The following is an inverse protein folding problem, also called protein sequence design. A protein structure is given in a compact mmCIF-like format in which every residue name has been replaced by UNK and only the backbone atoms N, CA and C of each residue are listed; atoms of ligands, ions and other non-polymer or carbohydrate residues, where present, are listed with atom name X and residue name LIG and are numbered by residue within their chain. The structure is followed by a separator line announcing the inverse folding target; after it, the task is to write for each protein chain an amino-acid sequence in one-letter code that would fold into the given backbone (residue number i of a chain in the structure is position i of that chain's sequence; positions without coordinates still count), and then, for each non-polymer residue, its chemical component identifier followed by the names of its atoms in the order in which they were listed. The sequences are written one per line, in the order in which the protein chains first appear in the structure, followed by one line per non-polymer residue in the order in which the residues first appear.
data_IF_129575791908
#
_entry.id   IF_129575791908
#
_cell.length_a   1.000
_cell.length_b   1.000
_cell.length_c   1.000
_cell.angle_alpha   90.00
_cell.angle_beta   90.00
_cell.angle_gamma   90.00
#
_symmetry.space_group_name_H-M   'P 1'
#
loop_
_entity.id
_entity.type
_entity.pdbx_description
1 polymer ?
#
# COMPACT_ATOMS: atom_id res chain seq x y z
N UNK A 1 -10.36 8.91 -6.93
CA UNK A 1 -9.93 9.18 -8.76
C UNK A 1 -8.86 10.03 -8.76
N UNK A 2 -8.55 11.30 -7.75
CA UNK A 2 -7.29 11.55 -7.97
C UNK A 2 -5.75 10.78 -8.36
N UNK A 3 -5.54 10.04 -7.56
CA UNK A 3 -4.57 9.13 -7.68
C UNK A 3 -4.45 8.80 -9.14
N UNK A 4 -5.48 8.15 -9.68
CA UNK A 4 -5.64 7.06 -10.60
C UNK A 4 -5.23 8.10 -11.63
N UNK A 5 -6.13 9.02 -11.69
CA UNK A 5 -5.77 10.29 -13.35
C UNK A 5 -4.70 10.91 -13.00
N UNK A 6 -4.55 11.36 -12.11
CA UNK A 6 -3.21 12.19 -11.34
C UNK A 6 -1.87 11.05 -11.93
N UNK A 7 -1.92 9.99 -11.69
CA UNK A 7 -0.53 9.14 -11.74
C UNK A 7 -0.52 9.15 -13.44
N UNK A 8 -1.60 8.98 -14.70
CA UNK A 8 -1.80 8.64 -16.00
C UNK A 8 -1.48 9.99 -16.42
N UNK A 9 -1.97 11.14 -15.98
CA UNK A 9 -2.03 12.52 -16.49
C UNK A 9 0.05 12.97 -16.19
N UNK A 10 0.19 12.55 -14.97
CA UNK A 10 1.86 12.90 -14.37
C UNK A 10 2.60 11.86 -15.77
N UNK A 11 2.43 10.70 -15.70
CA UNK A 11 3.43 10.50 -16.90
C UNK A 11 3.56 11.07 -18.38
N UNK A 12 1.87 11.25 -18.89
CA UNK A 12 2.13 11.45 -20.04
C UNK A 12 2.81 12.92 -20.01
N UNK A 13 2.64 13.86 -19.54
CA UNK A 13 3.47 15.09 -19.22
C UNK A 13 4.68 15.09 -19.25
N UNK A 14 5.65 13.87 -18.26
CA UNK A 14 6.49 13.45 -18.11
C UNK A 14 7.25 12.93 -19.15
N UNK A 15 6.50 12.77 -19.86
CA UNK A 15 7.15 12.50 -21.00
C UNK A 15 7.41 13.15 -22.04
N UNK A 16 6.86 14.24 -22.03
CA UNK A 16 6.99 15.28 -22.83
C UNK A 16 7.24 16.44 -22.41
N UNK A 17 7.41 16.79 -21.51
CA UNK A 17 7.82 17.91 -20.55
C UNK A 17 9.01 17.66 -19.07
N UNK A 18 9.59 16.31 -19.39
CA UNK A 18 10.41 15.93 -18.61
C UNK A 18 9.69 16.36 -16.85
N UNK A 19 10.80 15.46 -16.05
CA UNK A 19 10.16 15.72 -14.17
C UNK A 19 10.20 16.90 -13.70
N UNK A 20 10.82 18.06 -13.97
CA UNK A 20 10.17 19.18 -14.04
C UNK A 20 8.87 19.67 -14.50
N UNK A 21 8.37 19.35 -15.39
CA UNK A 21 6.95 19.66 -16.29
C UNK A 21 6.02 19.29 -14.99
N UNK A 22 6.35 18.02 -14.92
CA UNK A 22 5.60 17.33 -13.99
C UNK A 22 5.74 17.94 -12.65
N UNK A 23 6.54 19.00 -11.73
CA UNK A 23 6.49 19.52 -10.94
C UNK A 23 5.52 20.56 -10.98
N UNK A 24 6.23 20.73 -12.05
CA UNK A 24 4.99 22.36 -12.28
C UNK A 24 3.72 22.24 -12.37
N UNK A 25 3.48 21.07 -13.12
CA UNK A 25 1.85 20.79 -12.97
C UNK A 25 1.29 20.44 -12.01
N UNK A 26 1.68 19.65 -10.94
CA UNK A 26 1.44 19.45 -9.10
C UNK A 26 1.41 20.81 -8.77
N UNK A 27 2.33 21.97 -8.84
CA UNK A 27 2.61 23.13 -8.38
C UNK A 27 1.15 23.61 -8.85
N UNK A 28 0.80 24.07 -9.86
CA UNK A 28 -0.45 24.87 -10.49
C UNK A 28 -1.13 24.51 -10.03
N UNK A 29 -1.68 22.45 -10.16
CA UNK A 29 -2.86 22.12 -9.51
C UNK A 29 -3.06 22.71 -8.28
N UNK A 30 -2.10 22.42 -7.23
CA UNK A 30 -2.17 22.51 -6.08
C UNK A 30 -2.67 24.03 -5.44
N UNK A 31 -1.90 25.01 -6.13
CA UNK A 31 -2.40 26.62 -6.32
C UNK A 31 -3.76 26.34 -6.84
N UNK A 32 -4.00 26.01 -7.75
CA UNK A 32 -5.58 26.35 -7.66
C UNK A 32 -6.66 25.48 -6.95
N UNK A 33 -6.22 24.62 -6.13
CA UNK A 33 -7.03 24.19 -4.86
C UNK A 33 -6.74 24.78 -3.94
N UNK A 34 -5.94 25.39 -3.60
CA UNK A 34 -6.10 26.04 -2.11
C UNK A 34 -6.24 27.32 -2.37
N UNK A 35 -6.42 28.04 -3.33
CA UNK A 35 -7.13 29.05 -3.65
C UNK A 35 -8.61 28.99 -3.96
N UNK A 36 -9.33 27.56 -4.02
CA UNK A 36 -10.43 27.07 -4.24
C UNK A 36 -11.06 27.08 -2.74
N UNK A 37 -10.30 26.31 -2.00
CA UNK A 37 -10.66 26.34 -0.49
C UNK A 37 -10.83 27.51 -0.06
N UNK A 38 -9.74 28.23 -0.21
CA UNK A 38 -10.06 29.74 0.83
C UNK A 38 -11.13 30.92 0.18
N UNK A 39 -11.22 30.51 -1.03
CA UNK A 39 -12.61 31.15 -1.41
C UNK A 39 -13.98 30.82 -1.47
N UNK A 40 -13.79 29.47 -1.43
CA UNK A 40 -15.15 28.61 -1.46
C UNK A 40 -16.05 28.06 -0.11
N UNK A 41 -14.37 27.78 0.48
CA UNK A 41 -14.73 26.63 2.02
C UNK A 41 -15.16 27.30 2.99
N UNK A 42 -16.78 26.94 3.48
CA UNK A 42 -17.09 27.50 4.64
C UNK A 42 -15.93 27.43 5.72
N UNK A 43 -16.07 28.31 7.08
CA UNK A 43 -15.13 27.77 8.43
C UNK A 43 -15.88 26.94 8.77
N UNK A 44 -15.15 25.45 8.69
CA UNK A 44 -16.02 24.65 9.38
C UNK A 44 -15.36 24.49 11.21
N UNK A 45 -15.61 24.48 12.05
CA UNK A 45 -15.27 24.86 13.60
C UNK A 45 -14.40 23.19 13.22
N UNK A 46 -13.07 23.28 13.45
CA UNK A 46 -12.56 21.85 13.77
C UNK A 46 -12.34 22.18 14.81
N UNK A 47 -12.39 20.50 15.64
CA UNK A 47 -11.95 20.11 16.90
C UNK A 47 -10.37 20.33 16.84
N UNK A 48 -9.67 20.96 18.25
CA UNK A 48 -8.13 20.12 18.36
C UNK A 48 -7.68 19.47 17.94
N UNK A 49 -6.85 19.35 17.06
CA UNK A 49 -5.86 18.13 16.33
C UNK A 49 -5.30 17.18 18.10
N UNK A 50 -5.36 15.83 17.92
CA UNK A 50 -4.88 15.29 19.28
C UNK A 50 -3.69 15.23 19.39
N UNK A 51 -3.10 15.59 20.47
CA UNK A 51 -1.70 15.62 20.45
C UNK A 51 -1.01 14.41 20.63
N UNK A 52 0.73 14.73 20.73
CA UNK A 52 1.10 13.50 20.09
C UNK A 52 0.81 12.43 21.44
N UNK A 53 0.91 12.67 22.83
CA UNK A 53 0.61 11.54 23.83
C UNK A 53 -0.89 10.88 23.26
N UNK A 54 -1.77 11.87 22.67
CA UNK A 54 -2.96 11.26 22.80
C UNK A 54 -3.22 10.16 21.11
N UNK A 55 -2.64 10.51 20.76
CA UNK A 55 -1.79 9.43 19.16
C UNK A 55 -1.48 8.71 19.67
N UNK A 56 0.06 8.01 20.53
CA UNK A 56 0.02 7.45 20.93
C UNK A 56 -0.32 5.97 22.31
N UNK A 57 -1.58 6.98 22.68
CA UNK A 57 -2.28 6.61 23.71
C UNK A 57 -3.20 5.40 23.26
N UNK A 58 -3.31 5.72 21.73
CA UNK A 58 -4.62 4.97 20.67
C UNK A 58 -3.84 3.77 20.83
N UNK A 59 -2.60 3.46 20.51
CA UNK A 59 -1.14 2.12 20.52
C UNK A 59 -1.53 1.28 22.19
N UNK A 60 -2.23 1.68 22.96
CA UNK A 60 -2.08 1.06 24.01
C UNK A 60 -3.69 0.12 23.77
N UNK A 61 -4.10 0.31 22.98
CA UNK A 61 -5.45 -0.64 22.58
C UNK A 61 -4.73 -1.65 21.73
N UNK A 62 -4.69 -2.92 22.16
CA UNK A 62 -3.84 -3.88 21.89
C UNK A 62 -4.88 -4.33 19.93
N UNK A 63 -6.29 -4.37 20.27
CA UNK A 63 -6.26 -4.24 18.84
C UNK A 63 -6.11 -3.28 17.62
N UNK A 64 -6.24 -2.21 18.09
CA UNK A 64 -5.46 -1.22 17.30
C UNK A 64 -3.95 -1.38 16.33
N UNK A 65 -2.88 -1.79 17.84
CA UNK A 65 -1.95 -2.21 17.63
C UNK A 65 -1.43 -3.25 16.72
N UNK A 66 -2.55 -4.26 16.76
CA UNK A 66 -2.39 -5.06 16.20
C UNK A 66 -2.76 -5.06 14.62
N UNK A 67 -3.93 -4.14 14.40
CA UNK A 67 -4.30 -3.95 13.08
C UNK A 67 -3.07 -2.76 12.55
N UNK A 68 -2.73 -1.66 13.17
CA UNK A 68 -1.74 -1.27 12.76
C UNK A 68 -0.62 -1.61 12.33
N UNK A 69 -0.27 -3.10 13.04
CA UNK A 69 0.96 -3.98 13.32
C UNK A 69 0.96 -4.14 11.63
N UNK A 70 0.18 -5.08 11.35
CA UNK A 70 -0.53 -5.63 10.17
C UNK A 70 -0.06 -4.79 9.25
N UNK A 71 -0.53 -3.29 8.40
CA UNK A 71 -0.50 -2.85 7.99
C UNK A 71 0.69 -2.32 7.59
N UNK A 72 1.78 -2.03 8.72
CA UNK A 72 3.34 -1.33 9.00
C UNK A 72 4.26 -2.87 8.37
N UNK A 73 3.60 -4.22 8.94
CA UNK A 73 4.30 -5.32 7.94
C UNK A 73 3.93 -5.44 6.59
N UNK A 74 2.69 -5.36 6.33
CA UNK A 74 2.30 -5.13 5.05
C UNK A 74 2.98 -4.44 3.75
N UNK A 75 3.21 -3.27 4.71
CA UNK A 75 3.91 -1.79 4.05
C UNK A 75 5.49 -2.04 3.91
N UNK A 76 6.03 -2.88 4.58
CA UNK A 76 7.36 -3.40 4.41
C UNK A 76 7.82 -4.40 3.09
N UNK A 77 6.49 -5.41 3.72
CA UNK A 77 6.70 -6.03 2.31
C UNK A 77 6.32 -5.91 0.68
N UNK A 78 5.04 -4.90 0.89
CA UNK A 78 4.94 -4.35 -0.42
C UNK A 78 5.69 -3.30 -1.01
N UNK A 79 5.07 -2.34 -0.30
CA UNK A 79 5.65 -0.57 -0.98
C UNK A 79 7.71 -0.48 -0.64
N UNK A 80 7.45 -1.37 0.04
CA UNK A 80 9.14 -1.43 0.58
C UNK A 80 9.66 -2.31 -0.72
N UNK A 81 9.07 -3.39 -0.95
CA UNK A 81 9.81 -4.64 -2.20
C UNK A 81 9.32 -3.69 -3.40
N UNK A 82 8.57 -2.76 -3.74
CA UNK A 82 8.35 -2.07 -4.72
C UNK A 82 9.71 -0.99 -5.11
N UNK A 83 10.69 -0.44 -4.23
CA UNK A 83 11.70 0.01 -4.65
C UNK A 83 13.22 -0.76 -5.26
N UNK A 84 13.04 -2.14 -5.09
CA UNK A 84 13.55 -3.07 -6.12
C UNK A 84 12.97 -3.68 -7.37
N UNK A 85 12.01 -2.99 -7.72
CA UNK A 85 11.45 -3.75 -8.91
C UNK A 85 12.62 -4.04 -9.64
N UNK A 86 13.11 -2.54 -10.23
CA UNK A 86 14.10 -2.33 -11.39
C UNK A 86 15.52 -3.52 -11.29
N UNK A 87 15.91 -3.82 -10.21
CA UNK A 87 16.90 -4.60 -10.02
C UNK A 87 16.51 -6.20 -9.88
N UNK A 88 15.27 -6.63 -9.27
CA UNK A 88 14.24 -8.01 -9.34
C UNK A 88 14.52 -7.85 -10.77
N UNK A 89 14.07 -7.43 -11.81
CA UNK A 89 13.87 -7.46 -13.03
C UNK A 89 14.81 -7.74 -14.22
N UNK A 90 15.91 -6.91 -13.63
CA UNK A 90 17.11 -6.90 -14.09
C UNK A 90 18.19 -8.18 -13.85
N UNK A 91 17.81 -8.97 -12.93
CA UNK A 91 18.20 -10.31 -12.28
C UNK A 91 17.77 -11.06 -13.32
N UNK A 92 17.01 -10.94 -14.05
CA UNK A 92 16.00 -11.88 -14.42
C UNK A 92 16.38 -11.71 -15.89
N UNK A 93 16.69 -13.16 -17.28
CA UNK A 93 17.53 -13.54 -18.73
C UNK A 93 15.99 -12.77 -19.29
N UNK A 94 16.22 -11.92 -20.04
CA UNK A 94 15.47 -11.35 -21.02
C UNK A 94 14.33 -10.02 -20.95
N UNK A 95 14.64 -9.65 -20.23
CA UNK A 95 14.02 -8.40 -19.46
C UNK A 95 14.99 -6.91 -20.43
N UNK A 96 13.95 -6.40 -21.09
CA UNK A 96 14.71 -5.61 -22.07
C UNK A 96 14.14 -3.80 -20.92
N UNK A 97 13.24 -4.28 -20.89
CA UNK A 97 12.52 -3.14 -20.14
C UNK A 97 11.69 -3.03 -18.99
N UNK A 98 11.72 -2.07 -17.66
CA UNK A 98 10.91 -2.50 -15.91
C UNK A 98 9.82 -1.58 -16.83
N UNK A 99 9.33 -0.98 -17.73
CA UNK A 99 7.60 -0.36 -17.46
C UNK A 99 6.69 -1.32 -18.18
N UNK A 100 6.35 -1.88 -18.64
CA UNK A 100 5.23 -3.29 -18.75
C UNK A 100 5.28 -3.76 -17.06
N UNK A 101 6.19 -4.19 -16.47
CA UNK A 101 6.08 -4.55 -15.25
C UNK A 101 5.41 -3.48 -14.08
N UNK A 102 5.80 -1.97 -14.56
CA UNK A 102 5.67 -0.91 -13.26
C UNK A 102 3.93 -0.73 -14.00
N UNK A 103 4.16 -0.53 -15.52
CA UNK A 103 2.28 -0.45 -15.85
C UNK A 103 1.52 -1.79 -15.27
N UNK A 104 1.53 -2.85 -15.10
CA UNK A 104 0.73 -4.11 -14.98
C UNK A 104 0.69 -3.66 -13.20
N UNK A 105 1.56 -2.98 -12.71
CA UNK A 105 1.61 -3.01 -10.81
C UNK A 105 0.58 -1.80 -10.96
N UNK A 106 0.77 -0.93 -11.57
CA UNK A 106 -0.36 0.60 -11.62
C UNK A 106 -1.20 0.45 -12.14
N UNK A 107 -1.98 -0.18 -13.07
CA UNK A 107 -3.25 -0.74 -13.39
C UNK A 107 -3.77 -1.83 -12.33
N UNK A 108 -3.23 -2.49 -12.05
CA UNK A 108 -3.41 -3.61 -10.96
C UNK A 108 -3.71 -2.55 -9.57
N UNK A 109 -3.07 -1.45 -8.82
CA UNK A 109 -3.09 -0.67 -7.66
C UNK A 109 -4.80 0.26 -8.03
N UNK A 110 -4.95 0.77 -9.06
CA UNK A 110 -5.74 1.53 -9.59
C UNK A 110 -7.27 0.34 -9.46
N UNK A 111 -7.41 -0.78 -10.43
CA UNK A 111 -8.25 -1.58 -10.21
C UNK A 111 -8.53 -1.44 -8.77
N UNK A 112 -7.62 -2.42 -7.67
CA UNK A 112 -7.98 -2.46 -6.54
C UNK A 112 -8.35 -1.44 -5.92
N UNK A 113 -7.35 -0.34 -6.11
CA UNK A 113 -8.29 0.61 -5.01
C UNK A 113 -9.62 0.82 -5.59
N UNK A 114 -10.16 1.26 -6.59
CA UNK A 114 -11.54 1.33 -7.07
C UNK A 114 -12.34 0.47 -6.49
N UNK A 115 -12.17 -0.81 -6.66
CA UNK A 115 -13.45 -2.05 -5.98
C UNK A 115 -13.32 -1.91 -5.22
N UNK A 116 -12.29 -1.79 -4.44
CA UNK A 116 -12.04 -2.75 -2.89
C UNK A 116 -13.05 -1.71 -1.79
N UNK A 117 -13.95 -0.67 -2.06
CA UNK A 117 -14.87 -0.16 -1.36
C UNK A 117 -16.24 -0.23 -1.75
N UNK A 118 -15.97 -0.98 -3.12
CA UNK A 118 -17.63 -2.14 -3.18
C UNK A 118 -17.69 -2.97 -2.63
N UNK A 119 -16.37 -3.37 -2.38
CA UNK A 119 -16.07 -5.20 -1.83
C UNK A 119 -16.52 -5.06 -0.24
N UNK A 120 -15.78 -3.75 0.34
CA UNK A 120 -16.45 -3.66 1.89
C UNK A 120 -17.76 -3.61 1.75
N UNK A 121 -18.76 -2.82 1.43
CA UNK A 121 -19.71 -2.50 1.48
C UNK A 121 -20.47 -3.23 0.98
N UNK A 122 -20.31 -4.13 0.40
CA UNK A 122 -21.32 -5.64 0.34
C UNK A 122 -20.97 -6.77 1.29
N UNK A 123 -19.37 -6.95 1.14
CA UNK A 123 -19.30 -8.09 2.07
C UNK A 123 -19.36 -7.64 3.90
N UNK A 124 -19.37 -6.29 4.29
CA UNK A 124 -19.31 -6.43 5.72
C UNK A 124 -18.19 -6.89 6.50
N UNK A 125 -17.36 -7.42 5.82
CA UNK A 125 -16.00 -8.13 6.68
C UNK A 125 -14.69 -7.23 6.53
N UNK A 126 -14.35 -6.61 6.95
CA UNK A 126 -13.24 -6.05 6.63
C UNK A 126 -12.19 -6.29 6.87
N UNK A 127 -12.24 -7.35 8.04
CA UNK A 127 -11.15 -8.30 8.54
C UNK A 127 -10.84 -9.07 8.03
N UNK A 128 -12.25 -10.04 7.63
CA UNK A 128 -12.01 -10.90 6.16
C UNK A 128 -11.41 -10.65 5.01
N UNK A 129 -11.81 -10.07 4.57
CA UNK A 129 -11.49 -8.96 3.22
C UNK A 129 -9.95 -8.53 3.43
N UNK A 130 -9.27 -7.79 4.02
CA UNK A 130 -7.75 -7.75 4.66
C UNK A 130 -7.48 -9.84 4.77
N UNK A 131 -7.55 -10.45 5.56
CA UNK A 131 -7.15 -12.12 5.30
C UNK A 131 -7.01 -12.15 3.63
N UNK A 132 -7.99 -12.28 3.02
CA UNK A 132 -7.95 -12.20 1.73
C UNK A 132 -7.25 -11.59 1.04
N UNK A 133 -6.68 -10.22 0.61
CA UNK A 133 -5.82 -9.39 0.16
C UNK A 133 -4.58 -10.10 0.31
N UNK A 134 -3.71 -10.79 1.47
CA UNK A 134 -2.85 -10.73 2.18
C UNK A 134 -2.34 -12.13 1.64
N UNK A 135 -3.67 -13.10 1.60
CA UNK A 135 -3.38 -14.34 0.85
C UNK A 135 -2.77 -14.51 -0.54
N UNK A 136 -3.55 -13.51 -1.60
CA UNK A 136 -3.17 -12.75 -2.88
C UNK A 136 -1.95 -12.57 -2.66
N UNK A 137 -1.26 -11.98 -2.23
CA UNK A 137 -0.62 -10.36 -2.06
C UNK A 137 0.74 -11.22 -1.92
N UNK A 138 0.28 -12.59 -0.74
CA UNK A 138 1.37 -14.08 -0.60
C UNK A 138 1.94 -14.54 -1.78
N UNK A 139 0.92 -14.99 -2.51
CA UNK A 139 0.94 -15.87 -3.77
C UNK A 139 1.32 -15.01 -5.01
N UNK A 140 1.09 -13.76 -5.23
CA UNK A 140 1.87 -13.20 -5.93
C UNK A 140 3.22 -12.48 -5.83
N UNK A 141 3.83 -12.70 -4.53
CA UNK A 141 5.14 -13.00 -4.11
C UNK A 141 5.81 -13.61 -4.22
N UNK A 142 5.40 -15.00 -3.86
CA UNK A 142 6.07 -16.43 -4.16
C UNK A 142 6.12 -16.94 -5.46
N UNK A 143 4.91 -16.36 -6.60
CA UNK A 143 5.45 -16.36 -8.21
C UNK A 143 5.61 -15.80 -8.87
N UNK A 144 6.43 -14.52 -8.24
CA UNK A 144 7.65 -13.63 -8.95
C UNK A 144 8.29 -14.24 -9.50
N UNK A 145 9.34 -15.58 -8.48
CA UNK A 145 10.46 -15.96 -9.27
C UNK A 145 10.22 -17.22 -9.89
N UNK A 146 9.04 -17.18 -10.28
CA UNK A 146 8.67 -18.74 -10.98
C UNK A 146 8.22 -18.24 -11.91
N UNK A 147 7.39 -16.91 -11.90
CA UNK A 147 7.00 -16.67 -13.65
C UNK A 147 7.95 -16.49 -15.26
N UNK A 148 9.41 -17.20 -14.61
CA UNK A 148 10.73 -16.69 -15.47
C UNK A 148 10.59 -17.34 -17.22
N UNK A 149 9.08 -18.67 -17.33
CA UNK A 149 9.40 -19.19 -18.34
C UNK A 149 8.30 -18.82 -18.99
N UNK A 150 7.16 -18.43 -19.23
CA UNK A 150 6.04 -18.03 -19.26
C UNK A 150 5.54 -17.03 -19.28
N UNK A 151 5.72 -16.16 -20.87
CA UNK A 151 5.37 -14.80 -20.88
C UNK A 151 4.39 -13.83 -20.42
N UNK A 152 3.34 -14.44 -20.42
CA UNK A 152 1.21 -14.48 -19.47
C UNK A 152 1.45 -14.08 -18.65
N UNK A 153 2.30 -15.31 -17.87
CA UNK A 153 2.54 -15.43 -16.39
C UNK A 153 3.63 -14.29 -15.35
N UNK A 154 4.34 -13.54 -16.41
CA UNK A 154 5.28 -12.80 -16.03
C UNK A 154 4.45 -11.17 -15.75
N UNK A 155 3.20 -10.59 -16.03
CA UNK A 155 2.65 -9.63 -15.97
C UNK A 155 1.70 -9.54 -14.71
N UNK A 156 1.19 -11.26 -14.85
CA UNK A 156 -0.04 -11.26 -13.55
C UNK A 156 0.51 -11.43 -11.78
N UNK A 157 1.26 -11.52 -11.37
CA UNK A 157 1.61 -11.25 -10.59
C UNK A 157 2.37 -9.74 -9.73
N UNK A 158 2.76 -8.92 -10.51
CA UNK A 158 2.90 -7.63 -10.37
C UNK A 158 1.75 -7.19 -10.63
N UNK A 159 0.48 -7.31 -11.65
CA UNK A 159 -0.67 -6.98 -11.53
C UNK A 159 -1.37 -7.27 -9.95
N UNK A 160 -1.59 -8.11 -10.10
CA UNK A 160 -1.68 -8.47 -8.53
C UNK A 160 -1.97 -8.14 -7.43
N UNK A 161 -0.29 -8.26 -7.59
CA UNK A 161 0.52 -7.23 -6.25
C UNK A 161 0.30 -5.80 -6.06
N UNK A 162 -0.27 -5.18 -7.52
CA UNK A 162 -0.64 -3.24 -7.48
C UNK A 162 -2.08 -3.55 -6.83
N UNK A 163 -2.66 -4.74 -7.04
CA UNK A 163 -4.13 -4.58 -6.84
C UNK A 163 -4.32 -4.79 -5.24
N UNK A 164 -3.59 -5.45 -5.08
CA UNK A 164 -3.76 -6.33 -3.51
C UNK A 164 -2.99 -5.47 -2.35
N UNK A 165 -1.97 -4.68 -2.75
CA UNK A 165 -1.06 -3.92 -2.00
C UNK A 165 -1.88 -2.27 -1.64
N UNK A 166 -2.68 -1.81 -2.81
CA UNK A 166 -3.01 -0.81 -2.46
C UNK A 166 -4.61 -0.98 -2.25
N UNK A 167 -5.36 -1.86 -2.55
CA UNK A 167 -6.36 -2.21 -1.45
C UNK A 167 -6.23 -2.48 -0.22
N UNK A 168 -5.15 -3.35 -0.10
CA UNK A 168 -4.90 -3.19 2.12
C UNK A 168 -5.39 -1.97 2.68
N UNK A 169 -4.99 -1.05 2.37
CA UNK A 169 -5.23 -0.14 3.03
C UNK A 169 -6.43 0.20 3.60
N UNK A 170 -7.69 0.36 3.04
CA UNK A 170 -8.70 0.58 3.01
C UNK A 170 -9.95 -0.37 4.29
N UNK A 171 -9.83 -1.96 4.29
CA UNK A 171 -10.00 -2.89 4.86
C UNK A 171 -9.10 -1.91 6.17
N UNK A 172 -8.29 -2.10 6.61
CA UNK A 172 -7.66 -1.61 7.75
C UNK A 172 -8.26 -0.54 8.29
N UNK A 173 -8.63 0.58 7.28
CA UNK A 173 -8.93 1.99 7.66
C UNK A 173 -10.14 1.91 8.10
N UNK A 174 -11.36 0.81 7.79
CA UNK A 174 -12.48 0.66 8.25
C UNK A 174 -12.47 -0.31 9.90
N UNK A 175 -11.97 -1.09 9.74
CA UNK A 175 -11.86 -1.93 11.17
C UNK A 175 -11.06 -0.91 12.57
N UNK A 176 -9.85 0.28 11.35
CA UNK A 176 -9.66 1.47 12.82
C UNK A 176 -11.15 1.89 13.54
N UNK A 177 -11.99 2.46 12.48
CA UNK A 177 -12.68 3.56 12.67
C UNK A 177 -13.55 2.47 13.72
N UNK A 178 -14.42 1.81 13.04
CA UNK A 178 -15.29 0.26 14.33
C UNK A 178 -14.65 1.11 15.47
N UNK A 179 -13.20 0.23 15.56
CA UNK A 179 -12.43 0.66 17.19
C UNK A 179 -12.25 1.83 17.89
N UNK A 180 -12.37 2.42 17.21
CA UNK A 180 -12.25 4.06 17.65
C UNK A 180 -12.85 5.14 16.52
N UNK A 181 -14.65 4.88 16.99
CA UNK A 181 -15.40 5.78 16.60
C UNK A 181 -15.33 7.69 16.96
N UNK A 182 -14.79 8.19 18.15
CA UNK A 182 -14.22 9.18 19.05
C UNK A 182 -13.22 9.78 17.65
N UNK A 183 -12.39 8.74 17.57
CA UNK A 183 -11.09 9.28 17.16
C UNK A 183 -10.25 8.85 15.33
N UNK A 184 -11.99 8.80 14.96
CA UNK A 184 -11.07 7.84 13.55
C UNK A 184 -10.12 9.13 12.56
N UNK A 185 -10.37 9.90 12.24
CA UNK A 185 -9.19 10.40 11.90
C UNK A 185 -8.00 10.04 12.15
N UNK A 186 -7.82 10.34 13.44
CA UNK A 186 -6.39 10.28 14.31
C UNK A 186 -5.82 8.69 13.57
N UNK A 187 -6.87 7.78 14.10
CA UNK A 187 -6.10 6.18 13.84
C UNK A 187 -5.94 5.83 12.64
N UNK A 188 -6.66 6.85 11.43
CA UNK A 188 -6.28 6.64 9.76
C UNK A 188 -5.28 6.93 9.49
N UNK A 189 -4.59 8.89 10.08
CA UNK A 189 -3.86 9.26 10.05
C UNK A 189 -2.22 8.06 10.61
N UNK A 190 -2.63 7.75 11.89
CA UNK A 190 -1.41 6.65 12.13
C UNK A 190 -1.24 5.52 11.36
N UNK A 191 -2.17 4.84 10.99
CA UNK A 191 -2.28 3.87 9.91
C UNK A 191 -1.62 4.25 8.62
N UNK A 192 -2.00 5.16 8.13
CA UNK A 192 -1.19 5.44 6.99
C UNK A 192 0.46 6.01 7.31
N UNK A 193 0.46 6.55 8.57
CA UNK A 193 2.20 6.55 8.90
C UNK A 193 2.57 5.70 9.17
N UNK A 194 2.19 4.30 9.59
CA UNK A 194 2.59 2.99 9.58
C UNK A 194 2.92 2.21 8.49
N UNK A 195 1.89 2.60 7.68
CA UNK A 195 2.32 1.87 5.93
C UNK A 195 3.34 2.43 5.46
N UNK A 196 3.75 3.82 5.12
CA UNK A 196 4.46 4.77 5.21
C UNK A 196 6.38 4.20 5.86
N UNK A 197 6.08 4.22 7.08
CA UNK A 197 6.78 3.75 8.12
C UNK A 197 7.63 2.33 7.61
N UNK A 198 6.81 1.16 7.38
CA UNK A 198 6.84 0.10 6.79
C UNK A 198 7.39 0.40 5.69
N UNK A 199 6.99 0.92 4.47
CA UNK A 199 7.52 0.85 3.25
C UNK A 199 9.18 1.55 3.35
N UNK A 200 9.34 2.28 3.98
CA UNK A 200 10.63 2.49 4.35
C UNK A 200 11.85 1.70 4.85
N UNK A 201 11.22 1.12 5.94
CA UNK A 201 11.90 0.10 6.73
C UNK A 201 12.32 -0.84 5.76
N UNK A 202 11.17 -1.42 4.80
CA UNK A 202 11.43 -2.41 4.05
C UNK A 202 11.97 -2.03 2.61
N UNK A 203 12.46 -0.55 1.84
CA UNK A 203 13.08 -0.36 1.55
C UNK A 203 14.38 -0.29 1.99
N UNK A 204 15.12 -0.07 3.44
CA UNK A 204 16.15 0.02 3.78
C UNK A 204 16.79 -1.54 4.16
N UNK A 205 15.41 -2.28 4.92
CA UNK A 205 15.95 -3.44 4.89
C UNK A 205 16.62 -4.54 3.60
N UNK A 206 15.88 -4.05 2.68
CA UNK A 206 16.06 -5.11 1.44
C UNK A 206 17.27 -4.24 0.77
N UNK A 207 18.11 -3.11 0.94
CA UNK A 207 18.92 -2.79 0.60
C UNK A 207 20.25 -3.61 1.74
N UNK A 208 20.07 -3.74 3.23
CA UNK A 208 20.78 -4.21 3.58
C UNK A 208 21.09 -5.52 3.47
N UNK A 209 19.89 -6.63 3.17
CA UNK A 209 20.17 -7.80 2.86
C UNK A 209 20.73 -8.18 1.55
N UNK A 210 20.83 -7.11 0.93
CA UNK A 210 20.95 -7.40 -1.04
C UNK A 210 22.92 -6.61 -0.52
N UNK A 211 23.04 -5.67 0.23
CA UNK A 211 24.60 -5.74 0.58
C UNK A 211 25.36 -6.90 1.49
N UNK A 212 24.30 -7.58 2.13
CA UNK A 212 24.71 -9.01 2.97
C UNK A 212 25.34 -9.91 2.07
N UNK A 213 24.71 -9.71 0.76
CA UNK A 213 25.25 -11.18 -0.08
C UNK A 213 23.43 -11.64 -0.84
N UNK A 214 22.40 -11.07 -0.30
CA UNK A 214 21.32 -11.35 -1.09
C UNK A 214 21.20 -11.48 -2.51
N UNK A 215 20.36 -11.96 -3.18
CA UNK A 215 19.78 -12.03 -4.80
C UNK A 215 19.25 -11.41 -4.60
N UNK A 216 18.68 -10.23 -5.87
CA UNK A 216 17.18 -9.13 -5.95
C UNK A 216 16.13 -10.33 -6.32
N UNK A 217 16.34 -11.42 -7.05
CA UNK A 217 15.28 -12.43 -7.38
C UNK A 217 15.05 -13.25 -5.94
N UNK A 218 15.81 -13.26 -4.76
CA UNK A 218 15.24 -13.66 -3.41
C UNK A 218 14.41 -12.97 -2.36
N UNK A 219 14.17 -11.67 -2.96
CA UNK A 219 13.80 -10.45 -2.10
C UNK A 219 12.11 -10.53 -2.10
N UNK A 220 11.40 -10.86 -3.40
CA UNK A 220 10.21 -11.25 -3.11
C UNK A 220 9.86 -12.44 -2.31
N UNK A 221 10.45 -13.57 -2.21
CA UNK A 221 10.47 -14.51 -0.90
C UNK A 221 10.16 -14.20 0.02
N UNK A 222 11.23 -13.12 0.64
CA UNK A 222 11.29 -12.47 1.88
C UNK A 222 10.09 -11.79 2.05
N UNK A 223 9.90 -10.96 1.58
CA UNK A 223 9.11 -9.97 1.55
C UNK A 223 7.26 -11.41 1.28
N UNK A 224 7.04 -12.33 0.81
CA UNK A 224 6.09 -13.50 1.24
C UNK A 224 5.82 -13.77 2.26
N UNK A 225 7.21 -14.31 2.67
CA UNK A 225 7.52 -14.64 4.32
C UNK A 225 6.61 -13.61 5.06
N UNK A 226 7.17 -12.77 5.13
CA UNK A 226 6.83 -11.16 6.07
C UNK A 226 5.00 -11.11 5.43
N UNK A 227 4.47 -11.09 4.60
CA UNK A 227 3.04 -11.17 3.97
C UNK A 227 2.63 -12.34 5.06
N UNK A 228 3.06 -13.37 4.94
CA UNK A 228 2.49 -14.73 5.66
C UNK A 228 2.07 -14.32 7.07
N UNK A 229 3.34 -13.88 7.79
CA UNK A 229 3.33 -13.02 9.33
C UNK A 229 2.40 -12.38 9.54
N UNK A 230 2.00 -11.33 8.68
CA UNK A 230 1.01 -10.59 8.28
C UNK A 230 -0.27 -11.13 8.94
N UNK A 231 -0.39 -12.33 7.68
CA UNK A 231 -2.17 -13.33 7.63
C UNK A 231 -2.00 -13.68 8.70
N UNK A 232 -1.13 -14.40 9.41
CA UNK A 232 -1.02 -15.61 10.70
C UNK A 232 -1.79 -14.48 11.86
N UNK A 233 -0.94 -13.20 12.11
CA UNK A 233 -1.22 -12.25 12.48
C UNK A 233 -2.96 -11.66 12.51
N UNK A 234 -3.33 -11.66 11.27
CA UNK A 234 -4.96 -11.24 10.85
C UNK A 234 -5.67 -12.68 11.26
N UNK A 235 -5.35 -13.60 11.25
CA UNK A 235 -6.31 -15.01 11.39
C UNK A 235 -6.24 -14.82 13.03
N UNK A 236 -4.85 -14.42 13.70
CA UNK A 236 -5.27 -14.53 15.05
C UNK A 236 -6.23 -13.63 15.25
N UNK A 237 -6.71 -11.98 14.88
CA UNK A 237 -7.69 -11.56 15.72
C UNK A 237 -8.64 -11.44 14.90
N UNK A 238 -9.31 -12.24 13.97
CA UNK A 238 -10.27 -13.07 13.15
C UNK A 238 -10.82 -13.88 14.17
N UNK A 239 -10.11 -15.34 14.65
CA UNK A 239 -10.08 -16.24 15.33
C UNK A 239 -10.67 -15.66 17.08
N UNK A 240 -10.60 -14.17 17.48
CA UNK A 240 -10.31 -13.52 18.79
C UNK A 240 -11.93 -13.28 18.61
N UNK A 241 -12.07 -12.45 17.49
CA UNK A 241 -13.55 -12.10 17.54
C UNK A 241 -14.72 -12.83 17.30
N UNK A 242 -14.24 -14.09 16.56
CA UNK A 242 -15.29 -15.60 16.67
C UNK A 242 -15.77 -15.70 17.98
N UNK A 243 -15.08 -15.87 18.93
CA UNK A 243 -15.33 -16.21 20.24
C UNK A 243 -16.11 -15.39 21.55
N UNK A 244 -16.12 -14.09 20.77
CA UNK A 244 -16.99 -13.00 21.45
C UNK A 244 -18.56 -13.16 20.61
#
# INVERSE_FOLDING_TARGET
MGTVVGVLLGLIVAAHAGWDGTLWLITILGLIAMIGIVIWFPNIPASPPPSLRQRLAMLANGRVTATVGITFVTGIASLGLYTYIAPILQNLDGIHSVTPYLWAWGIGGVVGSLFIGTLIDRIGRPGWIMGGILILLALAMFSLPLSLGIPILMFLPFFIWGAMGWASLAPQQHVLLELQPKHGPAVVALNSSANYLGSSVGSALGGVVMVAGLTPSQLPFAAGCLVLVALLGQLVILSIKRKR
#
